data_IF_630655737716
#
_entry.id   IF_630655737716
#
_cell.length_a   1.000
_cell.length_b   1.000
_cell.length_c   1.000
_cell.angle_alpha   90.00
_cell.angle_beta   90.00
_cell.angle_gamma   90.00
#
_symmetry.space_group_name_H-M   'P 1'
#
loop_
_entity.id
_entity.type
_entity.pdbx_description
1 polymer ?
#
# COMPACT_ATOMS: atom_id res chain seq x y z
N UNK A 1 10.87 -7.31 -14.00
CA UNK A 1 10.46 -5.82 -13.67
C UNK A 1 9.27 -5.31 -14.43
N UNK A 2 8.57 -5.72 -13.35
CA UNK A 2 6.85 -5.87 -13.85
C UNK A 2 6.26 -4.45 -13.51
N UNK A 3 6.78 -3.90 -12.19
CA UNK A 3 6.45 -2.46 -12.10
C UNK A 3 6.83 -1.64 -12.68
N UNK A 4 7.46 -1.17 -13.76
CA UNK A 4 7.89 -0.21 -14.66
C UNK A 4 7.02 -0.24 -16.14
N UNK A 5 6.60 -1.32 -16.41
CA UNK A 5 5.45 -1.05 -17.48
C UNK A 5 3.87 -1.01 -17.18
N UNK A 6 3.90 -0.25 -15.80
CA UNK A 6 2.35 0.28 -15.49
C UNK A 6 2.45 1.40 -15.79
N UNK A 7 1.27 2.09 -16.67
CA UNK A 7 1.30 3.44 -16.95
C UNK A 7 1.31 4.35 -15.57
N UNK A 8 1.11 4.08 -14.81
CA UNK A 8 1.21 4.58 -13.49
C UNK A 8 2.12 4.95 -12.97
N UNK A 9 3.14 4.27 -13.02
CA UNK A 9 4.64 3.97 -12.60
C UNK A 9 5.62 4.39 -14.08
N UNK A 10 5.02 4.57 -15.10
CA UNK A 10 5.76 5.47 -16.40
C UNK A 10 5.84 6.94 -16.13
N UNK A 11 4.88 7.27 -15.40
CA UNK A 11 5.29 8.92 -14.53
C UNK A 11 6.31 9.08 -13.70
N UNK A 12 7.91 9.35 -14.05
CA UNK A 12 9.04 9.57 -13.21
C UNK A 12 8.04 10.06 -11.97
N UNK A 13 7.73 11.31 -12.22
CA UNK A 13 7.09 12.56 -11.14
C UNK A 13 5.77 11.78 -9.79
N UNK A 14 5.44 10.90 -10.33
CA UNK A 14 4.44 9.95 -9.41
C UNK A 14 5.06 8.86 -8.43
N UNK A 15 6.16 8.33 -9.28
CA UNK A 15 6.58 7.29 -8.75
C UNK A 15 7.83 8.17 -7.50
N UNK A 16 8.26 9.03 -8.15
CA UNK A 16 9.09 10.31 -7.48
C UNK A 16 8.32 10.38 -5.85
N UNK A 17 7.36 10.71 -6.19
CA UNK A 17 6.47 11.01 -5.01
C UNK A 17 5.91 10.36 -4.12
N UNK A 18 6.36 8.58 -3.98
CA UNK A 18 5.51 7.60 -3.38
C UNK A 18 7.17 7.33 -2.49
N UNK A 19 8.20 7.78 -3.18
CA UNK A 19 9.72 6.97 -2.46
C UNK A 19 9.50 8.08 -0.65
N UNK A 20 9.35 9.30 -0.53
CA UNK A 20 9.31 9.50 0.78
C UNK A 20 8.02 8.39 1.68
N UNK A 21 7.05 7.88 1.01
CA UNK A 21 5.86 7.24 2.18
C UNK A 21 6.56 5.50 1.67
N UNK A 22 7.68 5.06 1.15
CA UNK A 22 8.00 3.94 1.13
C UNK A 22 9.12 4.07 2.37
N UNK A 23 9.63 5.33 3.28
CA UNK A 23 10.61 4.78 4.50
C UNK A 23 9.62 3.94 5.37
N UNK A 24 10.78 2.99 6.18
CA UNK A 24 9.96 2.26 7.33
C UNK A 24 9.33 2.94 8.25
N UNK A 25 9.50 4.19 8.51
CA UNK A 25 9.32 5.02 9.88
C UNK A 25 7.75 5.16 9.32
N UNK A 26 7.67 5.78 8.31
CA UNK A 26 6.45 6.65 7.49
C UNK A 26 5.42 4.89 7.22
N UNK A 27 5.88 3.76 6.75
CA UNK A 27 4.44 3.05 6.49
C UNK A 27 4.42 2.20 7.82
N UNK A 28 5.57 2.19 8.67
CA UNK A 28 5.10 2.10 10.27
C UNK A 28 4.08 2.55 10.71
N UNK A 29 3.96 3.71 10.70
CA UNK A 29 2.97 4.30 11.27
C UNK A 29 1.29 4.26 10.86
N UNK A 30 1.33 4.93 9.14
CA UNK A 30 0.46 4.58 7.84
C UNK A 30 -0.18 3.50 8.95
N UNK A 31 0.73 2.22 9.06
CA UNK A 31 0.15 0.66 9.49
C UNK A 31 -0.55 0.90 10.73
N UNK A 32 0.24 1.28 11.72
CA UNK A 32 -0.35 1.56 13.20
C UNK A 32 -1.72 2.34 13.48
N UNK A 33 -2.02 3.56 12.10
CA UNK A 33 -2.90 4.55 12.33
C UNK A 33 -4.34 3.46 11.68
N UNK A 34 -3.92 3.19 10.56
CA UNK A 34 -4.94 2.91 9.57
C UNK A 34 -5.37 1.67 9.82
N UNK A 35 -4.74 0.22 10.14
CA UNK A 35 -4.64 -0.70 9.88
C UNK A 35 -4.83 -1.38 11.36
N UNK A 36 -5.47 -0.83 12.63
CA UNK A 36 -5.80 -1.46 14.08
C UNK A 36 -6.24 -2.47 14.49
N UNK A 37 -7.70 -2.36 13.36
CA UNK A 37 -8.51 -3.34 13.49
C UNK A 37 -8.85 -4.78 12.44
N UNK A 38 -9.05 -6.45 13.18
CA UNK A 38 -9.11 -7.42 12.14
C UNK A 38 -9.68 -7.23 10.75
N UNK A 39 -10.65 -5.77 10.61
CA UNK A 39 -12.08 -5.79 9.71
C UNK A 39 -11.18 -5.01 8.40
N UNK A 40 -10.12 -4.17 8.52
CA UNK A 40 -9.61 -3.35 7.59
C UNK A 40 -8.46 -3.96 6.94
N UNK A 41 -8.74 -4.52 5.98
CA UNK A 41 -7.86 -5.11 5.23
C UNK A 41 -7.23 -4.53 3.58
N UNK A 42 -7.80 -3.75 3.19
CA UNK A 42 -8.13 -3.06 1.85
C UNK A 42 -7.94 -1.21 2.26
N UNK A 43 -6.95 -0.62 1.72
CA UNK A 43 -7.39 0.70 1.28
C UNK A 43 -7.15 0.95 -0.23
N UNK A 44 -7.99 1.52 -0.76
CA UNK A 44 -7.37 2.23 -2.05
C UNK A 44 -7.27 3.79 -2.19
N UNK A 45 -6.31 4.19 -2.58
CA UNK A 45 -6.10 5.92 -2.96
C UNK A 45 -6.58 6.61 -1.98
N UNK A 46 -7.99 7.47 -1.89
CA UNK A 46 -8.13 8.22 -0.84
C UNK A 46 -8.39 7.82 0.71
N UNK A 47 -8.81 6.33 0.56
CA UNK A 47 -8.99 5.46 1.86
C UNK A 47 -7.63 5.33 2.45
N UNK A 48 -6.42 5.92 2.27
CA UNK A 48 -5.36 5.64 2.95
C UNK A 48 -4.89 7.43 3.53
N UNK A 49 -5.99 7.95 3.73
CA UNK A 49 -6.35 9.29 4.78
C UNK A 49 -4.60 9.81 4.52
N UNK A 50 -3.74 9.83 3.02
CA UNK A 50 -2.66 9.85 3.35
C UNK A 50 -2.54 10.51 1.72
N UNK A 51 -1.94 11.96 1.24
CA UNK A 51 -1.73 12.73 0.11
C UNK A 51 -0.24 11.66 -0.57
N UNK A 52 0.59 11.01 0.37
CA UNK A 52 1.30 10.44 -0.96
C UNK A 52 1.23 8.83 -1.25
N UNK A 53 0.50 8.07 -0.21
CA UNK A 53 -0.73 7.15 -0.67
C UNK A 53 -2.05 7.03 -1.47
N UNK A 54 -2.25 8.47 -2.32
CA UNK A 54 -3.79 8.54 -2.45
C UNK A 54 -3.72 7.90 -4.63
N UNK A 55 -2.62 7.40 -4.68
CA UNK A 55 -2.16 6.33 -5.96
C UNK A 55 -1.97 5.29 -5.96
N UNK A 56 -1.97 4.75 -4.41
CA UNK A 56 -1.63 3.30 -4.60
C UNK A 56 -2.76 2.84 -3.84
N UNK A 57 -2.56 1.28 -3.88
CA UNK A 57 -3.50 0.55 -3.12
C UNK A 57 -2.79 -0.31 -1.76
N UNK A 58 -3.54 -0.30 -0.90
CA UNK A 58 -3.11 -0.93 0.33
C UNK A 58 -3.63 -2.22 0.89
N UNK A 59 -3.38 -3.38 0.20
CA UNK A 59 -3.60 -4.92 0.78
C UNK A 59 -2.96 -5.22 1.61
N UNK A 60 -3.96 -5.81 3.16
CA UNK A 60 -3.04 -6.19 4.39
C UNK A 60 -3.91 -7.47 4.61
N UNK A 61 -2.93 -8.87 5.10
CA UNK A 61 -3.37 -9.44 5.69
C UNK A 61 -2.58 -9.95 6.94
N UNK A 62 -3.17 -10.34 8.28
CA UNK A 62 -2.73 -10.89 9.36
C UNK A 62 -2.23 -12.34 8.76
N UNK A 63 -1.71 -12.68 9.38
CA UNK A 63 -0.87 -14.28 9.79
C UNK A 63 -0.60 -14.78 11.34
N UNK A 64 -0.96 -15.48 11.44
CA UNK A 64 -0.78 -16.40 13.17
C UNK A 64 -0.18 -17.76 12.71
N UNK A 65 1.40 -18.25 13.08
CA UNK A 65 2.28 -19.19 12.83
C UNK A 65 2.01 -20.05 14.00
N UNK A 66 1.46 -19.50 15.43
CA UNK A 66 1.55 -19.69 17.06
C UNK A 66 2.84 -19.18 17.60
N UNK A 67 4.20 -19.08 16.59
CA UNK A 67 5.76 -19.06 16.95
C UNK A 67 5.76 -17.75 16.67
N UNK A 68 5.24 -16.61 15.49
CA UNK A 68 4.98 -15.41 15.37
C UNK A 68 3.73 -14.93 14.68
N UNK A 69 3.53 -13.74 14.90
CA UNK A 69 2.09 -12.70 14.47
C UNK A 69 2.76 -11.86 13.72
N UNK A 70 1.82 -11.53 12.59
CA UNK A 70 2.36 -10.18 12.02
C UNK A 70 1.38 -9.63 11.29
N UNK A 71 1.49 -9.04 10.47
CA UNK A 71 0.75 -8.45 8.99
C UNK A 71 1.61 -8.29 7.44
N UNK A 72 1.21 -8.80 6.65
CA UNK A 72 2.10 -8.90 5.59
C UNK A 72 1.15 -7.71 4.85
N UNK A 73 1.72 -6.51 4.03
CA UNK A 73 1.28 -5.63 3.26
C UNK A 73 1.65 -5.57 2.08
N UNK A 74 0.77 -5.59 0.96
CA UNK A 74 1.03 -5.47 -0.63
C UNK A 74 0.50 -3.96 -1.24
N UNK A 75 1.64 -2.90 -1.46
CA UNK A 75 1.44 -1.94 -2.22
C UNK A 75 1.76 -1.84 -3.53
N UNK A 76 0.52 -1.52 -4.58
CA UNK A 76 -0.26 -1.41 -5.60
C UNK A 76 -0.41 -0.36 -6.32
N UNK A 77 -0.46 -0.46 -7.18
CA UNK A 77 -1.61 0.78 -7.93
C UNK A 77 -2.71 1.52 -7.79
N UNK A 78 -3.24 2.44 -7.93
CA UNK A 78 -4.61 2.25 -7.31
C UNK A 78 -5.66 2.03 -8.43
N UNK A 79 -5.04 1.66 -9.85
CA UNK A 79 -5.93 0.89 -10.66
C UNK A 79 -4.88 -0.78 -11.06
N UNK A 80 -6.02 -1.56 -10.37
CA UNK A 80 -5.71 -3.02 -10.94
C UNK A 80 -6.33 -2.89 -11.79
N UNK A 81 -6.07 -3.25 -13.39
CA UNK A 81 -7.33 -3.49 -14.00
C UNK A 81 -7.84 -4.54 -13.72
N UNK A 82 -9.32 -4.34 -13.13
CA UNK A 82 -9.57 -5.43 -13.32
C UNK A 82 -10.23 -5.67 -14.45
N UNK A 83 -9.64 -7.29 -14.70
CA UNK A 83 -9.87 -8.09 -16.31
C UNK A 83 -11.18 -8.69 -15.85
N UNK A 84 -12.13 -8.12 -16.75
CA UNK A 84 -13.57 -8.85 -17.26
C UNK A 84 -13.32 -9.79 -18.04
#
# INVERSE_FOLDING_TARGET
NVLLEQPEFQNISNFQRILPALDKTYLNNHFKENFKDHSTQTLIGKENEDELLNDCSIITTQFDSGLIKGRIGVLGPKRVPYMS
#
